data_IF_476804082840
#
_entry.id   IF_476804082840
#
_cell.length_a   1.000
_cell.length_b   1.000
_cell.length_c   1.000
_cell.angle_alpha   90.00
_cell.angle_beta   90.00
_cell.angle_gamma   90.00
#
_symmetry.space_group_name_H-M   'P 1'
#
loop_
_entity.id
_entity.type
_entity.pdbx_description
1 polymer ?
#
# COMPACT_ATOMS: atom_id res chain seq x y z
N UNK A 1 -2.44 3.22 -29.11
CA UNK A 1 -1.87 2.39 -28.15
C UNK A 1 -3.09 2.96 -27.01
N UNK A 2 -3.90 2.59 -26.86
CA UNK A 2 -5.54 2.74 -26.42
C UNK A 2 -5.48 2.59 -24.92
N UNK A 3 -5.62 3.34 -24.39
CA UNK A 3 -5.62 4.53 -22.52
C UNK A 3 -7.29 3.56 -23.06
N UNK A 4 -8.04 2.49 -22.26
CA UNK A 4 -9.04 2.46 -21.78
C UNK A 4 -9.46 2.18 -20.47
N UNK A 5 -10.05 2.71 -19.45
CA UNK A 5 -10.01 2.73 -17.85
C UNK A 5 -8.61 2.81 -17.16
N UNK A 6 -7.51 3.57 -17.07
CA UNK A 6 -6.43 4.46 -17.01
C UNK A 6 -6.12 3.75 -15.57
N UNK A 7 -5.72 2.28 -15.33
CA UNK A 7 -5.40 1.64 -14.00
C UNK A 7 -4.48 0.50 -14.86
N UNK A 8 -3.13 1.04 -14.73
CA UNK A 8 -1.94 -0.07 -15.08
C UNK A 8 -2.13 -1.52 -14.31
N UNK A 9 -1.92 -2.51 -14.66
CA UNK A 9 -1.92 -3.88 -13.93
C UNK A 9 -0.63 -4.06 -13.02
N UNK A 10 -0.42 -4.77 -12.01
CA UNK A 10 -0.13 -5.17 -10.77
C UNK A 10 1.57 -5.45 -11.68
N UNK A 11 1.46 -6.08 -12.70
CA UNK A 11 2.58 -7.11 -13.54
C UNK A 11 3.26 -6.07 -14.36
N UNK A 12 2.64 -4.73 -15.01
CA UNK A 12 2.76 -4.20 -15.91
C UNK A 12 4.00 -3.08 -14.72
N UNK A 13 3.54 -2.28 -13.78
CA UNK A 13 3.87 -1.75 -12.34
C UNK A 13 5.36 -2.10 -12.20
N UNK A 14 4.59 -3.80 -11.39
CA UNK A 14 6.27 -4.59 -11.31
C UNK A 14 7.37 -4.58 -12.40
N UNK A 15 7.09 -4.84 -13.44
CA UNK A 15 7.93 -5.15 -14.63
C UNK A 15 9.15 -3.34 -14.63
N UNK A 16 7.95 -2.29 -14.96
CA UNK A 16 8.44 -1.19 -14.70
C UNK A 16 9.39 -0.44 -13.85
N UNK A 17 9.14 -0.62 -12.85
CA UNK A 17 9.95 -0.46 -11.50
C UNK A 17 10.91 -1.20 -11.67
N UNK A 18 11.22 -3.23 -11.69
CA UNK A 18 12.44 -3.47 -12.39
C UNK A 18 13.42 -2.81 -13.04
N UNK A 19 12.93 -2.72 -13.99
CA UNK A 19 14.14 -2.01 -15.32
C UNK A 19 14.19 -0.44 -14.72
N UNK A 20 13.38 0.39 -14.19
CA UNK A 20 13.49 1.59 -13.03
C UNK A 20 14.98 1.58 -12.34
N UNK A 21 15.07 0.14 -11.36
CA UNK A 21 16.08 -0.06 -10.13
C UNK A 21 17.37 -0.43 -11.14
N UNK A 22 17.04 -1.16 -12.50
CA UNK A 22 18.34 -2.02 -13.55
C UNK A 22 18.93 -0.78 -13.77
N UNK A 23 18.15 0.43 -14.43
CA UNK A 23 18.72 1.77 -15.12
C UNK A 23 20.00 2.44 -14.19
N UNK A 24 21.32 2.53 -14.55
CA UNK A 24 22.61 2.75 -14.08
C UNK A 24 22.56 4.63 -14.78
N UNK A 25 23.23 5.10 -13.52
CA UNK A 25 23.61 6.32 -13.84
C UNK A 25 22.18 7.51 -13.64
N UNK A 26 22.53 8.85 -13.47
CA UNK A 26 21.88 9.75 -13.34
C UNK A 26 20.74 10.21 -14.64
N UNK A 27 19.76 10.00 -14.20
CA UNK A 27 18.43 9.98 -15.43
C UNK A 27 18.03 8.86 -15.98
N UNK A 28 18.88 7.68 -15.67
CA UNK A 28 18.10 6.15 -15.82
C UNK A 28 16.60 6.55 -15.71
N UNK A 29 16.08 6.54 -14.68
CA UNK A 29 14.33 6.38 -14.39
C UNK A 29 13.87 7.51 -15.37
N UNK A 30 14.11 7.97 -15.43
CA UNK A 30 13.85 9.39 -16.82
C UNK A 30 13.69 8.67 -17.86
N UNK A 31 14.82 8.07 -18.53
CA UNK A 31 14.78 6.87 -19.64
C UNK A 31 13.69 6.20 -19.48
N UNK A 32 13.33 5.19 -18.78
CA UNK A 32 12.28 4.10 -18.17
C UNK A 32 10.73 4.74 -18.35
N UNK A 33 10.82 5.50 -17.83
CA UNK A 33 9.89 6.42 -17.87
C UNK A 33 9.10 6.98 -19.10
N UNK A 34 10.07 7.49 -20.08
CA UNK A 34 9.78 7.89 -21.42
C UNK A 34 9.39 6.57 -22.39
N UNK A 35 10.21 5.72 -22.20
CA UNK A 35 10.35 4.48 -22.96
C UNK A 35 8.66 3.75 -22.95
N UNK A 36 7.85 3.91 -21.87
CA UNK A 36 6.93 3.28 -21.16
C UNK A 36 5.58 4.51 -21.60
N UNK A 37 6.35 5.52 -21.80
CA UNK A 37 4.82 6.53 -21.44
C UNK A 37 4.18 6.93 -20.89
N UNK A 38 5.18 6.46 -19.46
CA UNK A 38 4.76 7.34 -17.57
C UNK A 38 5.40 8.49 -17.74
N UNK A 39 4.39 9.16 -16.39
CA UNK A 39 4.79 10.31 -16.01
C UNK A 39 5.96 9.67 -15.39
N UNK A 40 7.26 10.59 -15.18
CA UNK A 40 8.19 10.36 -14.29
C UNK A 40 7.44 10.46 -12.93
N UNK A 41 6.77 11.19 -12.27
CA UNK A 41 5.96 10.90 -11.11
C UNK A 41 5.49 10.04 -10.36
N UNK A 42 4.79 9.14 -11.71
CA UNK A 42 4.04 7.93 -11.31
C UNK A 42 5.39 6.85 -11.57
N UNK A 43 6.40 7.09 -11.85
CA UNK A 43 7.21 6.14 -11.66
C UNK A 43 7.62 6.07 -10.51
N UNK A 44 7.97 7.38 -10.04
CA UNK A 44 9.03 7.26 -8.58
C UNK A 44 7.60 7.24 -7.56
N UNK A 45 6.50 7.00 -7.51
CA UNK A 45 5.72 6.67 -6.80
C UNK A 45 5.46 5.02 -6.85
N UNK A 46 5.27 4.43 -7.53
CA UNK A 46 5.44 3.34 -7.76
C UNK A 46 6.79 2.12 -7.45
N UNK A 47 7.58 3.09 -7.57
CA UNK A 47 9.40 3.02 -6.95
C UNK A 47 9.47 2.84 -5.88
N UNK A 48 8.72 3.53 -5.15
CA UNK A 48 8.70 4.29 -3.50
C UNK A 48 7.97 2.69 -2.94
N UNK A 49 6.28 3.20 -3.58
CA UNK A 49 5.65 1.72 -3.13
C UNK A 49 6.23 0.28 -2.94
N UNK A 50 7.14 0.01 -4.20
CA UNK A 50 7.91 -1.20 -4.40
C UNK A 50 8.66 -1.25 -3.05
N UNK A 51 9.47 -0.45 -2.90
CA UNK A 51 10.59 -0.28 -2.04
C UNK A 51 10.35 -0.67 -0.59
N UNK A 52 8.69 0.23 -0.14
CA UNK A 52 8.23 0.10 0.96
C UNK A 52 7.61 -1.35 1.37
N UNK A 53 6.68 -2.05 0.50
CA UNK A 53 6.02 -3.23 0.25
C UNK A 53 6.59 -4.31 0.20
N UNK A 54 7.96 -4.10 -0.24
CA UNK A 54 8.47 -5.17 -1.19
C UNK A 54 8.98 -6.33 0.01
N UNK A 55 9.35 -5.53 1.25
CA UNK A 55 9.71 -6.36 2.42
C UNK A 55 8.85 -7.74 2.77
N UNK A 56 7.52 -6.66 2.73
CA UNK A 56 5.96 -7.41 2.85
C UNK A 56 5.72 -9.13 1.78
N UNK A 57 6.42 -9.00 0.78
CA UNK A 57 6.11 -10.08 -0.17
C UNK A 57 6.92 -11.11 0.36
N UNK A 58 8.19 -10.50 1.09
CA UNK A 58 9.04 -12.12 1.35
C UNK A 58 8.10 -12.54 3.19
N UNK A 59 7.16 -11.82 3.33
CA UNK A 59 7.17 -11.93 5.08
C UNK A 59 6.68 -13.55 4.57
N UNK A 60 6.67 -14.39 5.34
CA UNK A 60 5.96 -15.61 5.53
C UNK A 60 4.73 -15.77 6.35
N UNK A 61 4.29 -16.82 6.11
CA UNK A 61 2.78 -17.03 7.00
C UNK A 61 2.95 -16.74 7.87
N UNK A 62 3.92 -16.78 9.06
CA UNK A 62 4.27 -16.41 10.46
C UNK A 62 3.59 -14.88 10.72
N UNK A 63 4.36 -14.37 9.79
CA UNK A 63 4.11 -12.86 9.94
C UNK A 63 2.91 -12.14 9.53
N UNK A 64 2.26 -12.67 8.61
CA UNK A 64 0.70 -12.82 8.11
C UNK A 64 -0.64 -13.63 9.78
N UNK A 65 -0.05 -13.97 10.05
CA UNK A 65 -0.80 -14.48 11.67
C UNK A 65 -0.68 -13.95 12.99
N UNK A 66 0.49 -13.30 12.88
CA UNK A 66 1.10 -12.12 13.71
C UNK A 66 0.38 -11.19 13.49
N UNK A 67 0.47 -10.49 12.16
CA UNK A 67 -0.79 -9.09 11.67
C UNK A 67 -2.04 -9.32 12.02
N UNK A 68 -2.65 -10.69 11.70
CA UNK A 68 -4.42 -11.53 12.06
C UNK A 68 -4.32 -11.28 13.23
N UNK A 69 -3.55 -11.64 14.10
CA UNK A 69 -3.71 -11.67 15.67
C UNK A 69 -3.64 -10.57 16.05
N UNK A 70 -3.20 -9.03 15.97
CA UNK A 70 -2.63 -8.07 16.02
C UNK A 70 -3.84 -7.32 15.92
N UNK A 71 -4.65 -7.29 14.66
CA UNK A 71 -6.01 -7.03 14.12
C UNK A 71 -7.15 -7.51 14.98
N UNK A 72 -7.27 -8.86 15.54
CA UNK A 72 -7.94 -9.36 16.16
C UNK A 72 -7.88 -8.48 17.55
N UNK A 73 -6.82 -8.42 17.90
CA UNK A 73 -7.17 -8.05 19.35
C UNK A 73 -7.10 -6.27 18.87
N UNK A 74 -7.08 -5.85 18.18
CA UNK A 74 -7.45 -4.06 18.24
C UNK A 74 -8.94 -3.71 18.03
N UNK A 75 -9.65 -4.96 17.39
CA UNK A 75 -10.58 -5.15 16.97
C UNK A 75 -11.77 -4.90 18.41
N UNK A 76 -10.91 -5.93 19.06
CA UNK A 76 -11.40 -6.16 20.30
C UNK A 76 -11.74 -5.09 21.61
N UNK A 77 -10.38 -4.15 21.28
CA UNK A 77 -10.48 -2.95 22.14
C UNK A 77 -11.24 -2.11 21.83
N UNK A 78 -11.73 -1.86 20.48
CA UNK A 78 -12.25 -1.13 19.47
C UNK A 78 -13.77 -1.64 20.17
N UNK A 79 -14.23 -2.19 19.71
CA UNK A 79 -15.63 -2.59 20.35
C UNK A 79 -15.94 -2.43 21.89
N UNK A 80 -14.73 -2.63 22.93
CA UNK A 80 -14.78 -2.31 23.89
C UNK A 80 -15.19 -1.29 24.30
N UNK A 81 -14.38 -0.07 23.44
CA UNK A 81 -14.85 1.40 23.74
C UNK A 81 -16.04 2.21 23.31
N UNK A 82 -16.43 1.30 22.27
CA UNK A 82 -17.80 1.48 21.78
C UNK A 82 -18.75 1.49 22.57
N UNK A 83 -18.70 0.08 23.31
CA UNK A 83 -19.70 -0.33 24.10
C UNK A 83 -19.55 0.68 25.55
N UNK A 84 -18.17 1.02 26.16
CA UNK A 84 -18.31 2.43 26.72
C UNK A 84 -18.86 3.52 26.68
N UNK A 85 -18.34 3.69 25.48
CA UNK A 85 -19.01 5.50 24.83
C UNK A 85 -20.06 5.19 24.81
N UNK A 86 -21.11 4.35 24.25
CA UNK A 86 -22.67 3.95 24.39
C UNK A 86 -23.84 3.97 25.75
N UNK A 87 -22.89 3.63 26.76
CA UNK A 87 -23.02 3.28 28.31
C UNK A 87 -22.71 5.04 28.89
N UNK A 88 -21.99 5.09 28.67
CA UNK A 88 -21.35 6.81 29.15
C UNK A 88 -22.41 7.63 28.59
N UNK A 89 -22.99 7.74 27.43
CA UNK A 89 -23.99 8.44 26.33
C UNK A 89 -25.16 8.37 26.56
N UNK A 90 -25.87 7.17 27.04
CA UNK A 90 -26.98 6.84 27.56
C UNK A 90 -27.18 7.24 29.17
N UNK A 91 -26.16 7.51 29.79
CA UNK A 91 -25.89 8.01 31.07
C UNK A 91 -26.29 9.27 31.33
N UNK A 92 -25.74 10.29 30.36
CA UNK A 92 -25.73 11.48 29.93
C UNK A 92 -27.01 11.96 29.25
N UNK A 93 -27.63 11.57 28.70
CA UNK A 93 -29.10 11.52 28.36
C UNK A 93 -30.17 11.32 29.10
N UNK A 94 -29.67 10.71 29.98
CA UNK A 94 -31.18 10.40 31.25
C UNK A 94 -30.83 11.34 31.95
N UNK A 95 -30.04 12.53 32.01
CA UNK A 95 -30.40 13.69 33.44
C UNK A 95 -31.19 14.67 32.11
#
# INVERSE_FOLDING_TARGET
MSTQNGRYSSAFKFQVVLESLKAEGKGGEAQVARAYGIHPVTLSNWKRQFLQRGPEVFGGTEEVKGYEKRIADLERVVGQKEVEIALLTNFLKGR
#
